data_IF_260079344706
#
_entry.id   IF_260079344706
#
_cell.length_a   1.000
_cell.length_b   1.000
_cell.length_c   1.000
_cell.angle_alpha   90.00
_cell.angle_beta   90.00
_cell.angle_gamma   90.00
#
_symmetry.space_group_name_H-M   'P 1'
#
loop_
_entity.id
_entity.type
_entity.pdbx_description
1 polymer ?
#
# COMPACT_ATOMS: atom_id res chain seq x y z
N UNK A 1 12.03 12.47 -22.76
CA UNK A 1 10.80 12.70 -21.98
C UNK A 1 10.25 13.95 -22.88
N UNK A 2 9.12 13.80 -23.95
CA UNK A 2 8.53 14.95 -24.49
C UNK A 2 8.18 15.88 -23.17
N UNK A 3 7.93 16.77 -23.64
CA UNK A 3 7.43 18.35 -22.91
C UNK A 3 5.58 17.44 -22.56
N UNK A 4 5.10 17.29 -23.07
CA UNK A 4 3.48 16.59 -23.06
C UNK A 4 3.81 15.48 -21.91
N UNK A 5 4.72 14.30 -21.89
CA UNK A 5 5.06 13.63 -20.54
C UNK A 5 4.99 13.90 -19.86
N UNK A 6 5.87 14.90 -18.82
CA UNK A 6 6.26 15.73 -18.19
C UNK A 6 5.35 16.39 -17.48
N UNK A 7 4.14 16.97 -18.08
CA UNK A 7 2.81 17.57 -17.26
C UNK A 7 1.62 16.15 -17.47
N UNK A 8 1.91 15.46 -17.77
CA UNK A 8 1.03 14.25 -17.20
C UNK A 8 0.98 13.41 -16.25
N UNK A 9 2.30 13.60 -15.93
CA UNK A 9 3.43 12.51 -14.98
C UNK A 9 3.29 13.16 -13.36
N UNK A 10 3.30 14.57 -12.93
CA UNK A 10 3.45 15.17 -11.91
C UNK A 10 1.71 14.95 -11.49
N UNK A 11 0.63 15.09 -12.12
CA UNK A 11 -0.79 14.92 -11.65
C UNK A 11 -0.68 13.50 -11.13
N UNK A 12 -0.36 12.55 -12.08
CA UNK A 12 -0.49 11.41 -11.47
C UNK A 12 0.81 11.20 -10.35
N UNK A 13 1.82 11.87 -10.23
CA UNK A 13 2.45 11.10 -8.55
C UNK A 13 2.10 12.26 -7.52
N UNK A 14 1.49 13.34 -7.51
CA UNK A 14 0.28 13.85 -6.62
C UNK A 14 -0.65 13.12 -5.89
N UNK A 15 -1.51 12.36 -7.24
CA UNK A 15 -2.02 10.95 -6.65
C UNK A 15 -1.78 9.89 -5.70
N UNK A 16 -0.75 9.57 -6.36
CA UNK A 16 0.08 8.69 -5.24
C UNK A 16 0.29 9.31 -4.04
N UNK A 17 0.85 10.80 -3.99
CA UNK A 17 0.81 11.47 -2.69
C UNK A 17 -0.54 11.09 -1.68
N UNK A 18 -1.67 11.33 -2.33
CA UNK A 18 -3.08 11.67 -2.08
C UNK A 18 -3.13 9.71 -1.74
N UNK A 19 -2.71 9.19 -2.26
CA UNK A 19 -2.73 7.55 -1.83
C UNK A 19 -2.17 6.91 -0.48
N UNK A 20 -1.38 7.82 0.01
CA UNK A 20 -0.84 7.83 1.01
C UNK A 20 -1.47 8.50 2.37
N UNK A 21 -2.57 9.33 1.93
CA UNK A 21 -3.61 9.71 3.29
C UNK A 21 -3.90 8.66 4.08
N UNK A 22 -4.24 7.09 3.98
CA UNK A 22 -4.88 6.45 4.34
C UNK A 22 -3.62 5.75 5.32
N UNK A 23 -2.35 6.30 5.55
CA UNK A 23 -1.68 5.67 6.55
C UNK A 23 -1.79 6.77 7.84
N UNK A 24 -2.17 7.73 7.72
CA UNK A 24 -2.27 8.87 8.47
C UNK A 24 -3.82 7.94 9.87
N UNK A 25 -4.40 7.07 9.10
CA UNK A 25 -5.37 6.20 9.90
C UNK A 25 -4.53 5.80 11.31
N UNK A 26 -3.77 4.81 11.10
CA UNK A 26 -2.88 4.44 12.24
C UNK A 26 -2.38 5.99 13.28
N UNK A 27 -1.85 6.76 13.04
CA UNK A 27 -1.57 7.97 13.95
C UNK A 27 -2.88 8.00 14.62
N UNK A 28 -4.02 8.47 13.74
CA UNK A 28 -4.99 9.30 14.30
C UNK A 28 -6.13 7.88 15.13
N UNK A 29 -5.89 7.22 15.04
CA UNK A 29 -6.36 6.09 15.96
C UNK A 29 -6.02 6.41 17.07
N UNK A 30 -4.74 6.33 17.45
CA UNK A 30 -4.16 6.41 18.66
C UNK A 30 -5.01 7.99 19.17
N UNK A 31 -4.86 8.86 18.42
CA UNK A 31 -5.50 10.32 19.23
C UNK A 31 -6.80 10.57 19.54
N UNK A 32 -7.50 9.28 18.62
CA UNK A 32 -8.90 9.45 18.92
C UNK A 32 -9.02 8.76 20.13
N UNK A 33 -8.54 7.36 20.19
CA UNK A 33 -8.54 7.25 21.89
C UNK A 33 -8.25 7.57 22.89
N UNK A 34 -7.19 8.28 22.75
CA UNK A 34 -7.17 9.27 23.76
C UNK A 34 -8.04 10.07 23.96
N UNK A 35 -8.84 10.75 22.73
CA UNK A 35 -9.41 11.92 22.91
C UNK A 35 -10.76 11.35 23.14
N UNK A 36 -11.31 10.05 22.96
CA UNK A 36 -12.81 9.38 23.29
C UNK A 36 -12.51 8.16 24.35
N UNK A 37 -11.55 8.54 25.09
CA UNK A 37 -11.32 7.05 26.10
C UNK A 37 -11.73 5.94 25.88
N UNK A 38 -11.75 5.32 24.33
CA UNK A 38 -11.90 4.19 24.20
C UNK A 38 -10.52 2.83 24.26
N UNK A 39 -11.29 1.55 24.20
CA UNK A 39 -10.30 0.51 24.79
C UNK A 39 -9.18 0.50 23.09
N UNK A 40 -8.41 -0.20 23.42
CA UNK A 40 -7.50 -0.65 22.20
C UNK A 40 -7.86 -1.37 21.14
N UNK A 41 -8.96 -2.29 21.78
CA UNK A 41 -9.62 -3.27 20.73
C UNK A 41 -10.81 -2.44 19.47
N UNK A 42 -11.02 -1.55 20.45
CA UNK A 42 -12.52 -0.57 19.48
C UNK A 42 -11.47 0.49 18.90
N UNK A 43 -9.99 1.20 19.15
CA UNK A 43 -9.48 2.08 18.02
C UNK A 43 -9.16 1.63 17.11
N UNK A 44 -8.47 0.09 17.35
CA UNK A 44 -8.32 -0.75 16.26
C UNK A 44 -9.42 -1.41 15.37
N UNK A 45 -10.36 -0.88 15.77
CA UNK A 45 -11.33 -0.91 14.21
C UNK A 45 -11.47 0.04 12.81
N UNK A 46 -10.99 1.14 13.73
CA UNK A 46 -10.55 2.30 12.52
C UNK A 46 -9.05 1.45 11.41
N UNK A 47 -8.43 1.24 11.80
CA UNK A 47 -7.61 0.77 10.45
C UNK A 47 -7.83 -0.82 10.04
N UNK A 48 -8.75 -1.76 10.94
CA UNK A 48 -9.13 -2.70 10.38
C UNK A 48 -10.02 -2.43 9.21
N UNK A 49 -11.36 -1.27 9.28
CA UNK A 49 -12.18 -1.12 8.01
C UNK A 49 -11.08 -1.04 6.80
N UNK A 50 -10.26 0.09 6.95
CA UNK A 50 -9.77 0.61 5.61
C UNK A 50 -9.35 -1.16 4.79
N UNK A 51 -8.47 -1.94 5.21
CA UNK A 51 -8.55 -3.35 4.75
C UNK A 51 -9.80 -4.02 4.61
N UNK A 52 -10.60 -3.71 5.07
CA UNK A 52 -12.08 -4.37 5.12
C UNK A 52 -12.86 -4.02 3.44
N UNK A 53 -12.54 -2.48 3.49
CA UNK A 53 -12.76 -1.37 2.53
C UNK A 53 -12.44 -2.43 1.21
N UNK A 54 -11.26 -2.58 0.85
CA UNK A 54 -10.57 -3.17 -0.37
C UNK A 54 -10.53 -4.19 -0.34
N UNK A 55 -11.17 -5.21 0.61
CA UNK A 55 -11.89 -6.75 -0.04
C UNK A 55 -12.90 -6.51 -1.00
N UNK A 56 -13.89 -5.69 -0.21
CA UNK A 56 -15.56 -4.89 -1.04
C UNK A 56 -15.14 -4.43 -1.87
N UNK A 57 -14.20 -3.17 -2.76
CA UNK A 57 -14.22 -2.38 -3.38
C UNK A 57 -13.38 -2.53 -4.71
N UNK A 58 -12.18 -3.67 -4.56
CA UNK A 58 -11.41 -3.13 -5.30
C UNK A 58 -11.77 -4.02 -6.72
N UNK A 59 -12.81 -5.06 -6.81
CA UNK A 59 -13.04 -5.91 -7.59
C UNK A 59 -14.48 -5.16 -8.50
N UNK A 60 -15.14 -4.17 -7.99
CA UNK A 60 -16.17 -3.58 -8.20
C UNK A 60 -15.50 -1.95 -8.57
N UNK A 61 -14.23 -1.61 -8.38
CA UNK A 61 -13.86 -0.86 -9.08
C UNK A 61 -13.18 -1.11 -10.51
N UNK A 62 -12.10 -2.21 -9.93
CA UNK A 62 -12.05 -2.40 -11.52
C UNK A 62 -13.04 -2.96 -13.11
N UNK A 63 -14.48 -2.90 -12.36
CA UNK A 63 -15.41 -2.84 -13.46
C UNK A 63 -16.14 -1.45 -13.19
N UNK A 64 -15.70 -0.90 -12.45
CA UNK A 64 -16.05 0.79 -12.79
C UNK A 64 -15.36 1.29 -13.37
N UNK A 65 -13.89 1.24 -13.74
CA UNK A 65 -12.96 1.55 -14.90
C UNK A 65 -13.55 0.74 -16.15
N UNK A 66 -13.91 0.07 -16.57
CA UNK A 66 -14.00 0.16 -17.64
C UNK A 66 -15.47 0.76 -18.13
N UNK A 67 -16.18 1.25 -17.47
CA UNK A 67 -17.37 1.85 -17.40
C UNK A 67 -17.15 3.60 -17.73
N UNK A 68 -16.69 4.38 -17.05
CA UNK A 68 -16.03 5.53 -16.82
C UNK A 68 -14.86 6.04 -17.29
N UNK A 69 -13.60 4.65 -17.19
CA UNK A 69 -12.55 4.97 -17.51
C UNK A 69 -11.48 4.96 -16.53
N UNK A 70 -10.30 4.95 -16.38
CA UNK A 70 -9.43 4.77 -15.08
C UNK A 70 -9.09 6.25 -14.71
N UNK A 71 -9.05 7.55 -15.11
CA UNK A 71 -8.57 9.12 -15.00
C UNK A 71 -10.12 9.31 -13.98
N UNK A 72 -11.09 9.03 -14.34
CA UNK A 72 -12.51 9.31 -13.88
C UNK A 72 -12.59 8.42 -12.14
N UNK A 73 -12.45 7.38 -12.64
CA UNK A 73 -12.33 6.58 -11.76
C UNK A 73 -11.21 7.24 -10.34
N UNK A 74 -10.20 7.39 -10.94
CA UNK A 74 -9.24 8.46 -9.87
C UNK A 74 -9.39 9.52 -9.08
N UNK A 75 -10.26 10.24 -9.87
CA UNK A 75 -11.07 11.58 -9.61
C UNK A 75 -11.87 11.34 -8.64
N UNK A 76 -12.96 10.32 -9.27
CA UNK A 76 -13.99 9.90 -8.06
C UNK A 76 -13.03 9.16 -6.55
N UNK A 77 -12.18 8.54 -6.65
CA UNK A 77 -11.61 8.33 -5.24
C UNK A 77 -11.28 9.06 -4.68
N UNK A 78 -10.37 10.72 -5.37
CA UNK A 78 -9.89 11.64 -4.81
C UNK A 78 -10.81 12.35 -4.14
N UNK A 79 -12.23 12.61 -4.56
CA UNK A 79 -13.37 13.14 -4.28
C UNK A 79 -13.80 12.47 -3.17
N UNK A 80 -13.69 11.30 -2.99
CA UNK A 80 -14.26 10.15 -1.55
C UNK A 80 -13.11 10.90 -0.55
N UNK A 81 -12.26 10.70 -0.86
CA UNK A 81 -10.86 10.90 0.02
C UNK A 81 -11.15 12.17 0.81
N UNK A 82 -11.11 13.24 -0.34
CA UNK A 82 -11.25 14.80 0.32
C UNK A 82 -12.58 14.97 0.94
N UNK A 83 -13.96 13.89 0.92
CA UNK A 83 -14.74 13.82 1.59
C UNK A 83 -14.86 13.60 3.08
N UNK A 84 -13.89 12.21 2.88
CA UNK A 84 -13.37 11.51 4.45
C UNK A 84 -12.86 12.50 5.39
N UNK A 85 -11.93 13.21 4.77
CA UNK A 85 -10.85 14.29 4.98
C UNK A 85 -12.04 15.45 5.80
N UNK A 86 -12.66 15.87 5.28
CA UNK A 86 -13.56 17.11 5.80
C UNK A 86 -14.46 16.66 7.18
N UNK A 87 -15.05 15.41 7.34
CA UNK A 87 -15.83 15.07 8.51
C UNK A 87 -14.74 15.21 9.87
N UNK A 88 -13.76 14.84 9.89
CA UNK A 88 -12.97 15.44 11.16
C UNK A 88 -13.21 16.55 11.53
N UNK A 89 -13.11 17.62 10.79
CA UNK A 89 -12.97 19.19 11.05
C UNK A 89 -14.81 19.74 11.32
N UNK A 90 -15.84 19.29 11.37
CA UNK A 90 -16.56 19.36 12.39
C UNK A 90 -16.88 18.51 13.58
N UNK A 91 -15.94 17.33 13.75
CA UNK A 91 -16.58 17.05 15.70
C UNK A 91 -15.58 16.04 15.33
N UNK A 92 -15.26 15.32 16.78
CA UNK A 92 -14.39 14.36 17.18
C UNK A 92 -15.23 13.21 17.50
N UNK A 93 -16.30 12.88 17.37
CA UNK A 93 -16.88 11.95 17.74
C UNK A 93 -16.85 10.49 17.20
N UNK A 94 -16.55 9.46 18.09
CA UNK A 94 -16.83 8.36 17.51
C UNK A 94 -17.31 7.85 15.74
N UNK A 95 -19.04 7.98 15.62
CA UNK A 95 -19.44 7.75 14.80
C UNK A 95 -18.99 8.50 13.33
N UNK A 96 -18.61 9.94 13.54
CA UNK A 96 -18.38 10.50 12.64
C UNK A 96 -16.60 10.29 12.11
N UNK A 97 -15.97 10.10 13.40
CA UNK A 97 -14.78 9.21 13.14
C UNK A 97 -14.91 7.96 12.41
N UNK A 98 -15.52 7.11 12.43
CA UNK A 98 -15.90 5.87 11.67
C UNK A 98 -16.30 6.03 10.72
N UNK A 99 -17.07 6.95 10.51
CA UNK A 99 -17.47 7.13 8.94
C UNK A 99 -16.80 7.97 8.21
N UNK A 100 -16.11 8.66 8.68
CA UNK A 100 -14.46 9.15 8.04
C UNK A 100 -13.39 8.09 7.64
N UNK A 101 -13.07 7.61 8.55
CA UNK A 101 -12.49 6.30 8.36
C UNK A 101 -12.79 5.60 7.36
N UNK A 102 -14.09 5.02 7.21
CA UNK A 102 -14.73 4.38 5.88
C UNK A 102 -14.78 4.71 5.23
N UNK A 103 -14.76 6.22 4.78
CA UNK A 103 -14.65 6.91 3.47
C UNK A 103 -13.09 7.27 3.24
N UNK A 104 -12.18 7.13 3.81
CA UNK A 104 -11.16 7.07 3.41
C UNK A 104 -10.39 6.01 3.14
N UNK A 105 -10.91 4.52 3.96
CA UNK A 105 -10.92 3.40 2.94
C UNK A 105 -10.98 2.89 1.78
N UNK A 106 -12.32 3.46 1.73
CA UNK A 106 -13.04 3.04 0.11
C UNK A 106 -12.40 4.06 -0.87
N UNK A 107 -12.42 5.24 -0.56
CA UNK A 107 -11.56 5.95 -1.44
C UNK A 107 -9.96 5.66 -1.65
N UNK A 108 -9.37 4.93 -1.06
CA UNK A 108 -7.98 4.49 -1.22
C UNK A 108 -8.41 3.40 -1.70
N UNK A 109 -9.54 2.29 -1.48
CA UNK A 109 -9.92 0.88 -2.36
C UNK A 109 -9.44 1.39 -4.01
N UNK A 110 -10.27 2.44 -4.11
CA UNK A 110 -10.35 2.94 -5.43
C UNK A 110 -9.40 3.16 -6.15
N UNK A 111 -8.42 4.17 -5.06
CA UNK A 111 -7.59 4.97 -6.00
C UNK A 111 -6.25 3.86 -6.32
N UNK A 112 -6.26 2.69 -5.45
CA UNK A 112 -5.16 1.67 -5.58
C UNK A 112 -5.13 1.23 -6.73
N UNK A 113 -6.45 0.57 -6.62
CA UNK A 113 -7.31 -0.09 -7.98
C UNK A 113 -7.07 0.41 -9.71
N UNK A 114 -7.13 1.83 -9.28
CA UNK A 114 -7.52 2.96 -10.45
C UNK A 114 -6.41 3.53 -10.93
N UNK A 115 -5.58 3.99 -9.87
CA UNK A 115 -4.32 4.70 -10.18
C UNK A 115 -3.14 3.85 -10.83
N UNK A 116 -2.88 2.81 -10.82
CA UNK A 116 -1.64 1.51 -11.32
C UNK A 116 -1.85 1.46 -12.39
N UNK A 117 -2.92 1.32 -13.11
CA UNK A 117 -3.34 0.78 -14.19
C UNK A 117 -3.28 2.19 -14.91
N UNK A 118 -3.83 3.55 -14.54
CA UNK A 118 -3.44 4.46 -15.29
C UNK A 118 -2.35 4.97 -15.40
N UNK A 119 -0.60 4.77 -14.70
CA UNK A 119 0.51 4.61 -14.96
C UNK A 119 0.85 3.77 -16.06
N UNK A 120 0.56 2.85 -15.92
CA UNK A 120 0.38 2.27 -17.50
C UNK A 120 0.01 2.81 -18.83
N UNK A 121 -0.62 3.38 -18.63
CA UNK A 121 -0.77 4.19 -20.09
C UNK A 121 -0.13 5.68 -20.12
N UNK A 122 0.13 6.20 -19.28
CA UNK A 122 0.86 6.74 -18.91
C UNK A 122 2.42 7.20 -19.07
N UNK A 123 3.03 6.06 -18.31
CA UNK A 123 4.33 5.55 -18.40
C UNK A 123 5.03 5.01 -19.42
N UNK A 124 3.71 4.07 -20.16
CA UNK A 124 4.65 2.88 -20.98
C UNK A 124 4.68 1.71 -20.47
N UNK A 125 4.54 0.91 -21.02
CA UNK A 125 5.10 -0.92 -20.37
C UNK A 125 6.17 -0.74 -19.86
N UNK A 126 7.24 -0.54 -20.79
CA UNK A 126 8.48 -0.91 -20.48
C UNK A 126 9.57 0.06 -19.03
N UNK A 127 8.35 0.99 -19.17
CA UNK A 127 8.78 1.84 -17.33
C UNK A 127 7.89 1.83 -16.21
N UNK A 128 7.06 0.75 -16.68
CA UNK A 128 5.77 0.58 -15.38
C UNK A 128 6.38 -0.01 -14.23
N UNK A 129 7.40 -0.96 -13.80
CA UNK A 129 7.66 -1.34 -12.92
C UNK A 129 7.93 0.10 -12.07
N UNK A 130 9.31 0.82 -12.88
CA UNK A 130 10.20 2.07 -12.13
C UNK A 130 9.13 3.09 -12.11
N UNK A 131 8.04 3.08 -12.62
CA UNK A 131 7.13 4.52 -12.30
C UNK A 131 6.15 4.03 -10.84
N UNK A 132 5.86 2.91 -11.20
CA UNK A 132 4.77 2.58 -9.93
C UNK A 132 5.67 2.11 -8.83
N UNK A 133 6.94 2.08 -8.74
CA UNK A 133 7.70 2.25 -7.56
C UNK A 133 8.40 3.41 -7.15
N UNK A 134 8.52 4.34 -8.20
CA UNK A 134 8.39 5.85 -8.14
C UNK A 134 7.20 6.34 -6.83
N UNK A 135 6.30 5.94 -7.51
CA UNK A 135 4.78 6.66 -7.16
C UNK A 135 4.72 5.74 -5.50
N UNK A 136 4.81 4.50 -5.37
CA UNK A 136 5.14 4.04 -3.60
C UNK A 136 6.08 4.85 -2.83
N UNK A 137 7.35 5.48 -3.72
CA UNK A 137 8.21 6.35 -3.19
C UNK A 137 7.33 7.62 -2.44
N UNK A 138 6.92 8.56 -3.21
CA UNK A 138 5.69 9.62 -3.49
C UNK A 138 4.74 9.23 -2.25
N UNK A 139 4.37 8.33 -2.58
CA UNK A 139 3.23 7.89 -1.49
C UNK A 139 3.68 7.90 -0.03
N UNK A 140 5.06 7.05 0.15
CA UNK A 140 5.37 6.82 1.46
C UNK A 140 6.47 8.19 1.93
N UNK A 141 6.43 9.45 1.12
CA UNK A 141 6.49 10.45 2.10
C UNK A 141 5.33 11.02 2.82
N UNK A 142 3.96 10.79 1.85
CA UNK A 142 2.90 11.29 2.93
C UNK A 142 2.54 10.62 3.86
N UNK A 143 2.69 9.38 3.84
CA UNK A 143 2.98 8.11 4.87
C UNK A 143 3.63 8.47 6.07
N UNK A 144 4.91 8.89 6.00
CA UNK A 144 5.79 9.77 6.76
C UNK A 144 5.32 11.03 7.30
N UNK A 145 4.72 11.75 6.72
CA UNK A 145 4.62 12.99 7.23
C UNK A 145 3.38 13.39 8.17
N UNK A 146 2.63 12.21 7.89
CA UNK A 146 1.20 12.40 8.86
C UNK A 146 1.24 12.20 10.35
N UNK A 147 2.46 11.61 10.66
CA UNK A 147 2.63 11.31 12.52
C UNK A 147 3.30 12.58 13.11
N UNK A 148 4.20 13.86 12.07
CA UNK A 148 4.88 14.95 12.48
C UNK A 148 3.88 15.97 12.39
N UNK A 149 2.73 16.10 11.13
CA UNK A 149 1.79 16.65 11.22
C UNK A 149 1.34 17.07 12.45
N UNK A 150 0.47 15.48 13.19
CA UNK A 150 -0.54 15.32 14.30
C UNK A 150 0.20 15.85 15.56
N UNK A 151 1.75 15.35 15.32
CA UNK A 151 2.41 15.74 16.63
C UNK A 151 2.14 17.14 16.89
N UNK A 152 3.19 18.12 15.55
CA UNK A 152 2.59 19.19 15.35
C UNK A 152 1.42 20.35 15.82
N UNK A 153 0.49 19.62 15.23
CA UNK A 153 -1.00 20.33 15.76
C UNK A 153 -1.26 20.11 17.36
N UNK A 154 -1.26 18.82 17.85
CA UNK A 154 -1.01 18.46 19.08
C UNK A 154 -0.47 19.49 20.46
N UNK A 155 1.08 19.98 19.68
CA UNK A 155 1.51 20.53 20.56
C UNK A 155 1.33 22.16 20.06
N UNK A 156 0.82 22.58 19.25
CA UNK A 156 0.41 23.89 18.37
C UNK A 156 1.34 24.20 17.92
N UNK A 157 2.17 23.78 17.80
CA UNK A 157 3.68 24.00 16.90
C UNK A 157 3.63 24.78 15.57
N UNK A 158 2.30 24.44 15.18
CA UNK A 158 1.56 24.74 14.31
C UNK A 158 0.22 25.49 13.90
N UNK A 159 -0.04 26.60 13.23
CA UNK A 159 -1.58 26.69 13.24
C UNK A 159 -3.05 25.81 13.34
N UNK A 160 -3.46 25.59 14.09
CA UNK A 160 -4.20 24.25 13.86
C UNK A 160 -5.97 25.12 14.09
N UNK A 161 -6.30 26.34 14.30
CA UNK A 161 -7.59 26.51 14.28
C UNK A 161 -8.46 26.00 15.01
N UNK A 162 -8.23 25.66 16.47
CA UNK A 162 -8.91 24.68 17.42
C UNK A 162 -8.74 23.42 16.84
N UNK A 163 -8.26 23.06 16.08
CA UNK A 163 -8.52 21.65 15.95
C UNK A 163 -6.92 20.27 16.40
N UNK A 164 -6.42 20.89 17.05
CA UNK A 164 -5.13 20.36 17.66
C UNK A 164 -4.48 19.53 17.05
N UNK A 165 -4.20 18.24 16.52
CA UNK A 165 -3.84 17.38 15.77
C UNK A 165 -4.58 16.89 15.00
N UNK A 166 -5.70 16.86 14.71
CA UNK A 166 -7.01 17.16 13.71
C UNK A 166 -6.66 18.10 12.17
N UNK A 167 -5.33 19.02 12.77
CA UNK A 167 -4.82 20.12 11.59
C UNK A 167 -4.86 18.98 10.22
N UNK A 168 -4.07 17.88 10.78
CA UNK A 168 -3.28 16.84 9.52
C UNK A 168 -4.88 16.83 8.40
N UNK A 169 -5.63 16.79 8.68
CA UNK A 169 -7.19 16.72 7.91
C UNK A 169 -7.69 17.63 6.70
N UNK A 170 -7.29 19.21 7.46
CA UNK A 170 -7.19 20.07 6.57
C UNK A 170 -6.20 20.08 5.83
N UNK A 171 -4.82 19.94 6.43
CA UNK A 171 -3.93 20.29 5.30
C UNK A 171 -3.71 18.77 4.30
N UNK A 172 -4.04 18.04 4.14
CA UNK A 172 -3.99 16.77 3.49
C UNK A 172 -5.73 16.96 2.63
N UNK A 173 -6.25 17.17 3.40
CA UNK A 173 -7.38 18.01 2.21
C UNK A 173 -6.91 19.10 1.55
N UNK A 174 -6.52 19.71 1.66
CA UNK A 174 -6.13 20.78 0.50
C UNK A 174 -5.08 20.30 -0.68
N UNK A 175 -4.29 19.21 -0.11
CA UNK A 175 -3.38 18.71 -1.63
C UNK A 175 -4.61 17.42 -2.42
N UNK A 176 -5.42 16.89 -1.67
CA UNK A 176 -6.16 16.50 -2.26
C UNK A 176 -7.20 16.76 -3.19
N UNK A 177 -7.91 18.19 -2.85
CA UNK A 177 -8.45 19.09 -4.19
C UNK A 177 -7.43 19.86 -5.10
N UNK A 178 -6.10 20.30 -4.42
CA UNK A 178 -5.32 20.22 -5.35
C UNK A 178 -4.88 19.05 -6.50
N UNK A 179 -4.92 18.07 -6.19
CA UNK A 179 -4.82 16.41 -6.83
C UNK A 179 -5.56 16.12 -7.90
N UNK A 180 -7.04 16.47 -7.37
CA UNK A 180 -8.23 16.64 -7.93
C UNK A 180 -8.06 17.63 -9.27
N UNK A 181 -7.90 18.28 -8.86
CA UNK A 181 -7.92 19.73 -9.81
C UNK A 181 -6.68 19.42 -10.93
N UNK A 182 -5.56 19.19 -10.76
CA UNK A 182 -4.35 18.98 -11.59
C UNK A 182 -4.30 17.70 -12.32
N UNK A 183 -5.15 16.80 -11.92
CA UNK A 183 -5.44 15.40 -12.88
C UNK A 183 -6.70 15.85 -13.74
N UNK A 184 -7.89 16.51 -13.03
CA UNK A 184 -8.89 16.87 -13.69
C UNK A 184 -8.33 17.92 -15.28
N UNK A 185 -7.34 19.06 -14.84
CA UNK A 185 -6.96 19.67 -15.96
C UNK A 185 -5.96 18.81 -16.40
N UNK A 186 -5.61 17.93 -16.43
CA UNK A 186 -4.48 16.79 -17.20
C UNK A 186 -5.10 16.27 -18.35
N UNK A 187 -4.18 16.15 -19.19
CA UNK A 187 -4.81 15.55 -21.06
C UNK A 187 -4.45 14.52 -21.13
N UNK A 188 -5.03 13.50 -20.04
CA UNK A 188 -4.94 12.25 -20.25
C UNK A 188 -5.89 11.79 -21.36
N UNK A 189 -5.38 11.64 -22.28
CA UNK A 189 -6.52 10.98 -23.12
C UNK A 189 -6.73 8.99 -22.87
N UNK A 190 -7.92 8.72 -22.86
CA UNK A 190 -8.41 7.13 -22.30
C UNK A 190 -9.39 6.71 -23.43
N UNK A 191 -8.59 5.97 -24.26
CA UNK A 191 -9.26 4.88 -24.96
C UNK A 191 -10.36 4.17 -23.94
N UNK A 192 -11.95 4.66 -23.80
CA UNK A 192 -12.39 4.00 -23.05
C UNK A 192 -12.36 2.99 -24.02
N UNK A 193 -12.62 2.02 -23.85
CA UNK A 193 -12.78 0.48 -25.08
C UNK A 193 -14.25 0.68 -25.07
N UNK A 194 -14.25 0.76 -26.46
CA UNK A 194 -15.63 0.40 -26.96
C UNK A 194 -16.29 -0.50 -26.36
N UNK A 195 -17.62 0.17 -25.99
CA UNK A 195 -18.72 -0.43 -25.22
C UNK A 195 -19.11 -2.10 -25.48
N UNK A 196 -18.01 -2.69 -24.93
CA UNK A 196 -18.52 -4.28 -24.96
C UNK A 196 -19.74 -4.16 -24.55
N UNK A 197 -20.81 -4.27 -25.38
CA UNK A 197 -22.06 -4.72 -24.44
C UNK A 197 -21.85 -5.60 -23.69
N UNK A 198 -22.09 -5.26 -22.04
CA UNK A 198 -22.06 -6.64 -21.55
C UNK A 198 -23.96 -7.39 -21.37
N UNK A 199 -23.78 -8.28 -22.32
CA UNK A 199 -25.00 -9.20 -22.29
C UNK A 199 -25.41 -9.85 -21.03
N UNK A 200 -24.46 -9.74 -19.89
CA UNK A 200 -25.03 -9.90 -18.31
C UNK A 200 -24.90 -9.30 -17.10
N UNK A 201 -25.26 -7.97 -17.11
CA UNK A 201 -25.05 -7.94 -15.86
C UNK A 201 -23.96 -7.34 -14.92
N UNK A 202 -24.17 -6.17 -13.70
CA UNK A 202 -23.15 -6.21 -13.13
C UNK A 202 -22.23 -7.89 -12.72
N UNK A 203 -23.09 -8.29 -11.58
CA UNK A 203 -23.03 -9.95 -11.33
C UNK A 203 -22.34 -10.75 -12.12
N UNK A 204 -22.31 -10.84 -13.70
CA UNK A 204 -21.58 -11.62 -14.40
C UNK A 204 -20.28 -11.32 -14.49
N UNK A 205 -20.15 -10.14 -14.82
CA UNK A 205 -18.99 -8.77 -14.92
C UNK A 205 -17.66 -9.53 -13.54
N UNK A 206 -18.69 -9.47 -12.17
CA UNK A 206 -17.77 -9.18 -10.80
C UNK A 206 -17.12 -11.18 -11.42
N UNK A 207 -18.12 -12.13 -11.31
CA UNK A 207 -17.46 -13.68 -11.85
C UNK A 207 -16.66 -13.68 -13.13
N UNK A 208 -16.80 -12.64 -14.20
CA UNK A 208 -15.91 -12.50 -14.97
C UNK A 208 -14.40 -12.37 -14.35
N UNK A 209 -14.28 -11.59 -13.14
CA UNK A 209 -13.05 -11.10 -12.63
C UNK A 209 -12.25 -12.14 -11.87
N UNK A 210 -13.05 -12.93 -11.41
CA UNK A 210 -12.82 -13.63 -10.59
C UNK A 210 -12.28 -15.59 -11.21
N UNK A 211 -12.96 -15.43 -12.62
CA UNK A 211 -12.41 -16.47 -13.30
C UNK A 211 -11.06 -16.45 -14.13
N UNK A 212 -10.81 -15.11 -13.78
CA UNK A 212 -9.09 -15.00 -14.19
C UNK A 212 -8.03 -15.07 -13.05
N UNK A 213 -8.44 -15.41 -12.15
CA UNK A 213 -7.34 -16.36 -11.43
C UNK A 213 -7.75 -17.82 -11.51
N UNK A 214 -7.95 -18.13 -12.79
CA UNK A 214 -7.90 -19.82 -13.10
C UNK A 214 -6.44 -19.46 -14.03
N UNK A 215 -6.47 -18.23 -14.52
CA UNK A 215 -5.06 -18.22 -15.13
C UNK A 215 -3.82 -18.34 -14.24
N UNK A 216 -3.00 -18.76 -14.41
CA UNK A 216 -1.92 -19.16 -13.21
C UNK A 216 -1.25 -18.16 -12.90
N UNK A 217 -0.75 -17.15 -14.48
CA UNK A 217 -0.11 -16.00 -13.91
C UNK A 217 -0.66 -14.82 -13.05
N UNK A 218 -2.37 -14.77 -13.19
CA UNK A 218 -3.00 -13.83 -12.43
C UNK A 218 -2.80 -14.37 -10.92
N UNK A 219 -3.40 -15.94 -10.56
CA UNK A 219 -3.25 -16.29 -9.26
C UNK A 219 -1.71 -16.37 -8.91
N UNK A 220 -1.08 -16.75 -9.11
CA UNK A 220 0.37 -17.01 -8.95
C UNK A 220 1.18 -15.46 -8.69
N UNK A 221 0.51 -14.41 -9.39
CA UNK A 221 0.43 -12.83 -9.25
C UNK A 221 0.46 -12.36 -7.81
N UNK A 222 -1.10 -12.41 -7.98
CA UNK A 222 -2.18 -12.22 -6.87
C UNK A 222 -1.31 -13.33 -5.39
N UNK A 223 -0.99 -14.21 -5.38
CA UNK A 223 -0.48 -14.90 -4.12
C UNK A 223 0.78 -14.20 -3.57
N UNK A 224 1.63 -13.89 -5.02
CA UNK A 224 2.60 -12.68 -4.80
C UNK A 224 2.41 -11.96 -4.47
N UNK A 225 1.38 -10.84 -4.68
CA UNK A 225 1.03 -9.82 -3.72
C UNK A 225 0.83 -10.14 -2.19
N UNK A 226 -0.19 -10.72 -2.10
CA UNK A 226 -0.32 -11.39 -0.53
C UNK A 226 0.63 -11.69 0.45
N UNK A 227 1.50 -12.59 -0.29
CA UNK A 227 3.19 -12.65 0.44
C UNK A 227 4.10 -10.90 0.60
N UNK A 228 3.87 -10.71 -0.29
CA UNK A 228 4.77 -8.98 -0.22
C UNK A 228 3.97 -8.47 1.43
N UNK A 229 2.71 -8.31 0.99
CA UNK A 229 2.18 -7.79 2.42
C UNK A 229 2.35 -8.18 3.32
N UNK A 230 2.08 -9.47 3.56
CA UNK A 230 2.34 -10.16 4.56
C UNK A 230 4.01 -10.31 5.48
N UNK A 231 4.67 -10.52 4.35
CA UNK A 231 6.08 -9.73 4.70
C UNK A 231 5.77 -8.47 5.08
N UNK A 232 5.10 -7.60 4.50
CA UNK A 232 5.60 -5.80 5.15
C UNK A 232 4.88 -5.93 6.42
N UNK A 233 3.52 -5.93 6.44
CA UNK A 233 2.93 -6.14 7.97
C UNK A 233 3.36 -6.60 8.98
N UNK A 234 4.14 -8.24 8.54
CA UNK A 234 4.68 -8.98 9.39
C UNK A 234 5.83 -8.22 9.87
N UNK A 235 6.77 -7.97 9.56
CA UNK A 235 8.19 -7.37 9.60
C UNK A 235 8.17 -6.24 10.68
N UNK A 236 6.54 -5.12 10.36
CA UNK A 236 6.30 -4.13 11.48
C UNK A 236 6.30 -4.90 12.55
N UNK A 237 5.47 -5.80 12.28
CA UNK A 237 4.78 -6.20 14.05
C UNK A 237 5.38 -6.88 14.72
N UNK A 238 6.59 -7.54 13.99
CA UNK A 238 7.39 -8.93 15.04
C UNK A 238 8.24 -8.15 14.80
N UNK A 239 9.35 -7.51 14.36
CA UNK A 239 10.49 -6.65 14.46
C UNK A 239 11.01 -6.24 15.95
N UNK A 240 10.02 -5.17 16.47
CA UNK A 240 10.78 -4.90 17.77
C UNK A 240 10.21 -6.49 18.75
N UNK A 241 9.17 -7.02 18.51
CA UNK A 241 9.10 -7.73 19.55
C UNK A 241 10.61 -9.09 19.56
N UNK A 242 10.67 -9.42 18.41
CA UNK A 242 12.02 -9.74 18.21
C UNK A 242 13.19 -9.00 19.52
N UNK A 243 13.11 -8.10 19.52
CA UNK A 243 14.47 -7.35 19.86
C UNK A 243 13.94 -7.55 21.27
N UNK A 244 12.51 -7.60 21.83
CA UNK A 244 12.17 -7.16 23.50
C UNK A 244 12.85 -8.90 23.68
N UNK A 245 11.99 -9.84 23.19
CA UNK A 245 12.42 -11.26 23.36
C UNK A 245 13.89 -11.29 23.61
N UNK A 246 14.84 -11.39 22.62
CA UNK A 246 15.86 -11.36 22.74
C UNK A 246 17.21 -10.79 23.54
N UNK A 247 16.88 -9.14 23.30
CA UNK A 247 17.56 -8.31 23.53
C UNK A 247 17.24 -7.83 25.23
N UNK A 248 15.99 -8.42 25.63
CA UNK A 248 15.43 -7.84 26.95
C UNK A 248 15.01 -6.33 26.62
N UNK A 249 15.05 -6.01 24.98
CA UNK A 249 14.27 -3.96 25.33
C UNK A 249 13.75 -3.81 25.49
N UNK A 250 13.47 -2.61 25.66
CA UNK A 250 12.23 -2.21 26.21
C UNK A 250 11.04 -1.82 25.13
N UNK A 251 9.85 -1.40 25.10
CA UNK A 251 8.84 -1.64 23.75
C UNK A 251 9.26 0.04 23.25
N UNK A 252 9.87 0.97 23.96
CA UNK A 252 10.17 2.41 23.48
C UNK A 252 11.10 2.54 22.51
N UNK A 253 12.73 1.30 23.21
CA UNK A 253 13.79 1.55 22.33
C UNK A 253 13.81 0.69 21.31
N UNK A 254 12.70 -1.04 21.26
CA UNK A 254 12.49 -1.54 20.29
C UNK A 254 11.78 -1.00 19.35
N UNK A 255 10.69 -0.56 19.53
CA UNK A 255 10.11 0.45 18.39
C UNK A 255 10.65 1.36 16.79
N UNK A 256 11.92 1.74 17.37
CA UNK A 256 12.80 2.27 16.19
C UNK A 256 13.60 1.08 15.19
N UNK A 257 12.99 -0.56 15.36
CA UNK A 257 12.94 -1.30 14.34
C UNK A 257 11.74 -0.79 12.99
N UNK A 258 10.69 -0.94 13.66
CA UNK A 258 9.63 -0.33 12.53
C UNK A 258 10.67 0.88 11.67
N UNK A 259 10.29 1.90 12.59
CA UNK A 259 11.09 2.93 11.37
C UNK A 259 12.05 2.92 10.65
N UNK A 260 13.45 1.95 11.32
CA UNK A 260 14.11 1.38 10.58
C UNK A 260 13.66 0.21 9.28
N UNK A 261 12.93 -0.23 9.77
CA UNK A 261 12.22 -1.10 8.35
C UNK A 261 11.80 -0.15 7.22
N UNK A 262 10.88 1.47 7.95
CA UNK A 262 10.21 2.21 6.60
C UNK A 262 11.32 3.05 6.07
N UNK A 263 12.16 3.04 6.83
CA UNK A 263 13.68 4.36 6.24
C UNK A 263 13.90 3.67 5.09
N UNK A 264 14.61 2.02 4.92
CA UNK A 264 14.85 1.26 4.12
C UNK A 264 14.32 0.98 2.87
N UNK A 265 12.74 0.47 3.39
CA UNK A 265 11.60 0.76 2.26
C UNK A 265 11.84 1.54 1.47
N UNK A 266 11.55 2.73 1.92
CA UNK A 266 11.41 4.24 0.79
C UNK A 266 12.67 4.29 0.35
N UNK A 267 13.95 4.21 1.20
CA UNK A 267 15.20 4.37 0.20
C UNK A 267 15.20 3.36 -1.57
N UNK A 268 14.83 1.76 -0.50
CA UNK A 268 14.52 0.95 -1.28
C UNK A 268 13.66 1.02 -2.58
N UNK A 269 12.49 1.76 -2.63
CA UNK A 269 11.89 2.55 -3.58
C UNK A 269 12.34 3.37 -4.50
N UNK A 270 12.67 4.16 -3.65
CA UNK A 270 14.00 5.42 -4.38
C UNK A 270 14.11 5.02 -5.52
N UNK A 271 15.70 4.13 -4.67
CA UNK A 271 17.00 3.93 -5.51
C UNK A 271 16.43 2.43 -6.51
N UNK A 272 15.54 2.17 -6.12
CA UNK A 272 14.37 0.65 -6.84
C UNK A 272 13.69 0.87 -8.05
N UNK A 273 13.36 2.21 -8.45
CA UNK A 273 12.74 3.36 -9.14
C UNK A 273 13.52 3.68 -10.24
N UNK A 274 14.84 3.90 -10.07
CA UNK A 274 16.42 4.13 -10.92
C UNK A 274 17.06 2.72 -11.69
N UNK A 275 16.61 1.71 -10.57
CA UNK A 275 17.83 0.89 -10.71
C UNK A 275 16.07 -0.24 -11.95
N UNK A 276 15.71 -0.11 -12.12
CA UNK A 276 14.36 -0.79 -13.01
C UNK A 276 14.25 -0.61 -14.15
N UNK A 277 15.19 1.08 -14.35
CA UNK A 277 15.31 1.19 -15.59
C UNK A 277 16.62 0.99 -16.49
N UNK A 278 16.96 0.50 -15.47
CA UNK A 278 18.67 -0.49 -16.37
C UNK A 278 19.00 -1.72 -15.81
N UNK A 279 18.01 -2.48 -15.29
CA UNK A 279 17.94 -3.83 -14.80
C UNK A 279 17.05 -4.44 -14.64
N UNK A 280 16.98 -5.73 -15.55
CA UNK A 280 15.28 -6.04 -15.76
C UNK A 280 14.50 -6.46 -14.48
N UNK A 281 13.23 -6.47 -14.64
CA UNK A 281 12.57 -6.71 -13.48
C UNK A 281 12.68 -8.00 -12.87
N UNK A 282 13.33 -8.96 -13.40
CA UNK A 282 13.42 -10.37 -12.97
C UNK A 282 14.68 -10.19 -12.11
N UNK A 283 16.10 -9.86 -12.60
CA UNK A 283 17.19 -9.70 -12.02
C UNK A 283 16.72 -8.94 -10.77
N UNK A 284 16.44 -7.79 -10.97
CA UNK A 284 16.34 -7.00 -9.37
C UNK A 284 14.99 -7.90 -8.31
N UNK A 285 14.22 -8.73 -8.48
CA UNK A 285 13.74 -9.55 -7.97
C UNK A 285 14.40 -10.58 -7.55
N UNK A 286 15.36 -11.13 -7.95
CA UNK A 286 16.27 -11.88 -7.45
C UNK A 286 16.71 -11.31 -6.39
N UNK A 287 17.63 -10.16 -6.54
CA UNK A 287 18.54 -9.82 -5.54
C UNK A 287 17.17 -9.05 -4.12
N UNK A 288 16.37 -8.55 -4.95
CA UNK A 288 15.21 -8.46 -3.60
C UNK A 288 14.88 -9.68 -2.38
N UNK A 289 14.57 -11.04 -3.40
CA UNK A 289 14.25 -12.23 -2.74
C UNK A 289 15.59 -12.66 -1.89
N UNK A 290 16.72 -12.65 -2.32
CA UNK A 290 18.02 -12.97 -1.68
C UNK A 290 18.46 -12.23 -0.17
N UNK A 291 18.06 -10.65 -0.12
CA UNK A 291 18.07 -9.77 0.50
C UNK A 291 16.88 -10.01 1.54
N UNK A 292 15.47 -10.36 1.18
CA UNK A 292 14.66 -11.16 2.44
C UNK A 292 14.95 -12.54 2.74
N UNK A 293 15.46 -13.34 1.61
CA UNK A 293 15.81 -14.53 2.24
C UNK A 293 16.96 -14.36 3.09
N UNK A 294 18.10 -14.02 3.31
CA UNK A 294 19.58 -13.25 4.28
C UNK A 294 18.65 -12.55 5.72
N UNK A 295 17.99 -11.93 5.41
CA UNK A 295 16.69 -11.26 6.62
C UNK A 295 16.32 -12.37 7.34
N UNK A 296 15.22 -13.40 7.00
CA UNK A 296 14.72 -14.11 7.44
C UNK A 296 15.93 -14.96 8.22
N UNK A 297 17.01 -15.62 7.64
CA UNK A 297 18.30 -16.39 8.42
C UNK A 297 18.63 -15.19 9.33
N UNK A 298 18.91 -13.97 9.21
CA UNK A 298 19.09 -13.33 10.33
C UNK A 298 18.31 -13.13 11.52
N UNK A 299 16.77 -13.14 10.85
CA UNK A 299 15.80 -12.69 11.88
C UNK A 299 15.66 -14.20 13.04
N UNK A 300 16.06 -15.25 12.37
CA UNK A 300 16.19 -16.51 13.44
C UNK A 300 17.25 -16.55 13.94
N UNK A 301 17.94 -16.38 13.61
CA UNK A 301 19.78 -17.15 14.39
C UNK A 301 19.96 -15.42 15.04
N UNK A 302 19.81 -14.44 14.86
CA UNK A 302 20.52 -13.20 15.00
C UNK A 302 20.84 -13.07 16.46
N UNK A 303 20.88 -12.69 17.75
CA UNK A 303 21.44 -13.13 19.29
C UNK A 303 22.18 -10.99 19.25
N UNK A 304 22.31 -10.54 18.83
CA UNK A 304 22.87 -9.47 18.77
C UNK A 304 22.30 -8.34 18.06
N UNK A 305 22.37 -6.65 18.70
CA UNK A 305 21.74 -5.88 18.03
C UNK A 305 21.92 -5.55 16.54
N UNK A 306 22.99 -5.41 16.44
CA UNK A 306 23.60 -5.36 14.92
C UNK A 306 23.27 -6.30 13.82
N UNK A 307 23.26 -7.32 13.89
CA UNK A 307 22.55 -8.25 13.08
C UNK A 307 21.20 -8.13 12.70
N UNK A 308 20.37 -7.86 14.19
CA UNK A 308 19.05 -8.23 13.93
C UNK A 308 18.72 -6.57 13.22
N UNK A 309 19.15 -5.58 13.45
CA UNK A 309 18.87 -4.08 12.91
C UNK A 309 19.29 -4.37 11.12
N UNK A 310 20.62 -5.52 11.01
CA UNK A 310 21.08 -5.08 9.66
C UNK A 310 19.74 -6.41 8.67
N UNK A 311 19.07 -7.56 9.19
CA UNK A 311 18.09 -8.12 9.54
C UNK A 311 16.88 -7.30 8.56
N UNK A 312 16.47 -6.54 9.59
CA UNK A 312 15.23 -5.57 9.45
C UNK A 312 15.71 -4.76 8.19
N UNK A 313 16.90 -4.34 8.55
CA UNK A 313 17.05 -3.28 6.98
C UNK A 313 17.13 -3.78 5.41
N UNK A 314 17.49 -5.14 5.57
CA UNK A 314 17.72 -5.90 4.55
C UNK A 314 15.78 -6.60 4.05
N UNK A 315 15.25 -7.05 4.79
CA UNK A 315 13.81 -7.30 4.40
C UNK A 315 13.19 -5.71 3.84
N UNK A 316 13.47 -4.73 4.50
CA UNK A 316 13.07 -3.15 4.18
C UNK A 316 13.18 -2.77 2.87
N UNK A 317 14.51 -2.88 2.41
CA UNK A 317 14.63 -2.44 1.13
C UNK A 317 14.56 -3.94 0.19
N UNK A 318 14.50 -5.50 0.95
CA UNK A 318 14.56 -5.90 -0.07
C UNK A 318 12.73 -6.14 -1.01
N UNK A 319 11.52 -5.81 0.20
CA UNK A 319 10.43 -5.96 -0.22
C UNK A 319 10.07 -4.64 -0.89
N UNK A 320 10.84 -3.21 -0.90
CA UNK A 320 10.04 -2.27 -0.79
C UNK A 320 9.95 -2.02 -2.94
N UNK A 321 10.11 -2.99 -3.36
CA UNK A 321 9.72 -3.02 -4.82
C UNK A 321 9.19 -4.52 -5.24
N UNK A 322 8.69 -5.39 -4.39
CA UNK A 322 8.24 -6.65 -4.92
C UNK A 322 6.99 -6.01 -5.76
N UNK A 323 6.20 -5.55 -4.81
CA UNK A 323 4.55 -4.90 -5.19
C UNK A 323 4.61 -4.58 -6.55
N UNK A 324 5.79 -3.13 -6.77
CA UNK A 324 5.49 -2.90 -7.95
C UNK A 324 6.08 -4.08 -9.69
N UNK A 325 6.99 -4.48 -9.11
CA UNK A 325 7.28 -5.45 -10.06
C UNK A 325 6.08 -7.09 -10.01
N UNK A 326 5.51 -7.16 -9.25
CA UNK A 326 4.69 -8.16 -9.34
C UNK A 326 3.27 -7.72 -9.70
N UNK A 327 3.32 -6.42 -9.55
CA UNK A 327 1.66 -5.89 -10.17
C UNK A 327 2.21 -5.22 -12.01
N UNK A 328 2.69 -5.12 -11.89
CA UNK A 328 3.39 -4.56 -13.82
C UNK A 328 3.44 -6.09 -14.14
N UNK A 329 3.87 -6.62 -13.95
CA UNK A 329 3.48 -8.17 -14.57
C UNK A 329 2.54 -9.23 -14.46
N UNK A 330 1.61 -8.67 -13.87
CA UNK A 330 0.16 -9.17 -13.57
C UNK A 330 -0.49 -8.17 -14.73
N UNK A 331 -0.25 -6.77 -14.53
CA UNK A 331 -1.04 -6.39 -16.04
C UNK A 331 -0.48 -6.70 -17.51
N UNK A 332 0.84 -6.48 -17.63
CA UNK A 332 1.52 -6.97 -18.76
C UNK A 332 1.29 -8.15 -19.31
N UNK A 333 0.68 -9.17 -18.68
CA UNK A 333 0.36 -10.71 -18.97
C UNK A 333 -1.12 -11.02 -19.38
N UNK A 334 -2.19 -9.79 -18.97
CA UNK A 334 -3.20 -9.62 -19.28
C UNK A 334 -4.07 -8.54 -20.04
N UNK A 335 -2.91 -8.10 -20.51
CA UNK A 335 -3.22 -6.22 -21.16
C UNK A 335 -4.48 -6.23 -21.37
N UNK A 336 -5.54 -6.84 -22.30
CA UNK A 336 -6.71 -6.62 -22.31
C UNK A 336 -7.67 -6.59 -21.38
N UNK A 337 -7.28 -6.98 -20.30
CA UNK A 337 -8.24 -7.58 -18.82
C UNK A 337 -7.39 -6.36 -17.57
N UNK A 338 -6.63 -5.36 -17.92
CA UNK A 338 -5.60 -4.56 -17.05
C UNK A 338 -6.91 -4.12 -15.64
N UNK A 339 -7.81 -3.69 -16.07
CA UNK A 339 -8.83 -2.88 -15.15
C UNK A 339 -9.05 -3.99 -13.95
N UNK A 340 -9.66 -5.03 -14.85
CA UNK A 340 -9.70 -6.86 -13.58
C UNK A 340 -8.96 -7.01 -12.61
N UNK A 341 -7.81 -7.22 -13.76
CA UNK A 341 -6.36 -7.81 -13.05
C UNK A 341 -5.89 -7.08 -11.65
N UNK A 342 -5.94 -5.36 -11.68
CA UNK A 342 -5.69 -4.45 -11.00
C UNK A 342 -6.70 -4.62 -10.10
N UNK A 343 -7.89 -4.90 -9.93
CA UNK A 343 -8.90 -4.84 -8.61
C UNK A 343 -8.79 -6.37 -8.29
N UNK A 344 -8.00 -7.12 -8.71
CA UNK A 344 -8.16 -8.96 -8.37
C UNK A 344 -6.59 -8.48 -7.29
N UNK A 345 -5.39 -7.92 -8.10
CA UNK A 345 -3.95 -8.11 -7.34
C UNK A 345 -4.58 -7.01 -5.96
N UNK A 346 -5.20 -5.93 -5.97
CA UNK A 346 -5.55 -5.48 -4.66
C UNK A 346 -6.64 -6.10 -3.70
N UNK A 347 -7.32 -6.94 -3.78
CA UNK A 347 -7.39 -7.92 -3.06
C UNK A 347 -6.42 -8.27 -2.11
N UNK A 348 -5.51 -8.73 -3.28
CA UNK A 348 -4.02 -9.26 -2.46
C UNK A 348 -3.60 -8.82 -1.42
N UNK A 349 -4.01 -7.65 -1.30
CA UNK A 349 -3.09 -6.75 0.38
C UNK A 349 -4.41 -7.26 1.21
N UNK A 350 -5.25 -7.92 1.27
CA UNK A 350 -5.73 -8.73 2.27
C UNK A 350 -4.86 -9.81 2.88
N UNK A 351 -3.30 -10.03 2.38
CA UNK A 351 -2.49 -11.03 2.74
C UNK A 351 -1.76 -10.17 4.28
N UNK A 352 -2.31 -8.71 4.48
CA UNK A 352 -1.51 -8.12 5.58
C UNK A 352 -2.86 -8.54 6.84
N UNK A 353 -3.49 -9.16 6.60
CA UNK A 353 -4.42 -9.63 7.74
C UNK A 353 -3.83 -10.83 7.83
N UNK A 354 -4.37 -12.26 7.16
CA UNK A 354 -3.73 -13.15 7.06
C UNK A 354 -2.25 -13.49 7.50
N UNK A 355 -1.33 -13.34 7.20
CA UNK A 355 -0.44 -13.17 7.57
C UNK A 355 -0.10 -13.06 9.37
N UNK A 356 -0.10 -12.00 9.40
CA UNK A 356 -0.20 -11.49 10.84
C UNK A 356 -1.01 -12.68 11.86
N UNK A 357 -2.21 -13.34 11.64
CA UNK A 357 -3.12 -13.70 12.29
C UNK A 357 -2.30 -15.15 12.53
N UNK A 358 -1.53 -16.01 10.95
CA UNK A 358 -0.36 -17.23 11.32
C UNK A 358 0.85 -16.82 12.02
N UNK A 359 1.37 -15.78 11.68
CA UNK A 359 2.35 -15.57 12.66
C UNK A 359 1.87 -15.31 14.29
N UNK A 360 0.75 -15.24 14.33
CA UNK A 360 0.53 -14.73 16.34
C UNK A 360 0.29 -16.48 16.40
N UNK A 361 -0.51 -17.11 15.60
CA UNK A 361 -0.37 -18.72 16.15
C UNK A 361 0.84 -19.42 16.07
N UNK A 362 1.88 -19.30 15.59
CA UNK A 362 3.17 -19.22 14.96
C UNK A 362 4.05 -19.39 16.10
N UNK A 363 3.80 -17.62 16.52
CA UNK A 363 4.44 -16.86 17.70
C UNK A 363 4.13 -17.72 19.05
N UNK A 364 2.62 -18.04 19.35
CA UNK A 364 2.50 -18.63 20.44
C UNK A 364 3.09 -20.08 20.94
N UNK A 365 3.33 -20.59 19.16
CA UNK A 365 3.77 -21.82 19.83
C UNK A 365 5.48 -21.88 20.12
N UNK A 366 6.10 -21.01 19.21
CA UNK A 366 7.54 -21.39 19.40
C UNK A 366 8.04 -19.71 19.92
N UNK A 367 7.32 -18.75 20.48
CA UNK A 367 8.04 -17.48 20.13
C UNK A 367 8.45 -16.76 18.95
N UNK A 368 8.84 -15.49 18.40
CA UNK A 368 8.88 -14.73 17.85
C UNK A 368 9.46 -15.39 16.49
N UNK A 369 10.50 -16.52 16.92
CA UNK A 369 10.80 -17.61 15.74
C UNK A 369 10.09 -18.33 14.66
N UNK A 370 8.59 -18.19 15.09
CA UNK A 370 7.59 -18.99 14.84
C UNK A 370 7.12 -17.61 13.98
N UNK A 371 6.58 -16.70 14.10
CA UNK A 371 6.58 -15.47 13.19
C UNK A 371 7.11 -15.18 11.82
N UNK A 372 8.71 -15.61 11.92
CA UNK A 372 9.65 -15.15 10.75
C UNK A 372 9.61 -16.53 10.14
N UNK A 373 9.36 -17.94 10.31
CA UNK A 373 8.76 -19.22 9.77
C UNK A 373 7.99 -18.62 9.02
N UNK A 374 6.76 -17.63 8.99
CA UNK A 374 5.64 -17.37 8.70
C UNK A 374 5.95 -16.39 7.39
N UNK A 375 6.98 -16.01 7.96
CA UNK A 375 7.42 -14.80 7.19
C UNK A 375 8.52 -15.18 5.62
N UNK A 376 8.97 -16.20 6.21
CA UNK A 376 9.87 -16.97 5.35
C UNK A 376 9.62 -17.95 4.17
N UNK A 377 8.27 -18.29 4.47
CA UNK A 377 7.19 -19.33 3.55
C UNK A 377 6.87 -18.45 2.30
N UNK A 378 6.61 -16.94 3.10
CA UNK A 378 5.90 -16.24 2.33
C UNK A 378 7.13 -15.87 1.07
N UNK A 379 8.60 -15.53 1.65
CA UNK A 379 10.26 -15.37 1.06
C UNK A 379 9.95 -16.47 -0.03
N UNK A 380 10.01 -18.10 0.33
CA UNK A 380 10.00 -18.96 -0.14
C UNK A 380 8.79 -18.90 -1.74
N UNK A 381 7.89 -18.70 -1.40
CA UNK A 381 6.56 -18.37 -2.55
C UNK A 381 7.48 -17.28 -3.60
N UNK A 382 7.70 -16.03 -3.10
CA UNK A 382 8.07 -14.89 -4.16
C UNK A 382 9.72 -15.59 -4.50
N UNK A 383 10.37 -16.15 -4.08
CA UNK A 383 11.43 -17.17 -4.80
C UNK A 383 10.90 -18.16 -5.70
N UNK A 384 9.78 -19.02 -5.96
CA UNK A 384 9.19 -19.65 -6.80
C UNK A 384 7.98 -18.92 -7.89
N UNK A 385 7.48 -17.65 -7.37
CA UNK A 385 7.48 -17.00 -8.55
C UNK A 385 8.62 -16.16 -9.62
N UNK A 386 9.95 -16.10 -9.54
CA UNK A 386 10.59 -15.61 -10.01
C UNK A 386 10.66 -15.81 -11.69
N UNK A 387 10.70 -17.35 -11.76
CA UNK A 387 10.51 -17.77 -13.12
C UNK A 387 9.34 -17.35 -13.52
N UNK A 388 8.13 -16.31 -13.38
CA UNK A 388 7.26 -16.20 -13.79
C UNK A 388 7.41 -14.66 -14.56
N UNK A 389 8.46 -13.74 -13.76
CA UNK A 389 8.80 -12.55 -14.18
C UNK A 389 9.40 -12.63 -15.61
N UNK A 390 8.71 -11.50 -16.94
CA UNK A 390 9.29 -11.70 -17.89
C UNK A 390 10.64 -10.72 -18.20
N UNK A 391 11.78 -10.84 -18.72
CA UNK A 391 12.67 -9.41 -18.85
C UNK A 391 12.24 -8.17 -19.29
#
# INVERSE_FOLDING_TARGET
MSKNLKLTIIPVMLCFFAMGFVDLVGIASNYVKEDLNLTDTVANVFPSLVFFWFLIFSVPTGVLMNKIGRKKTVMLSLIVTVVSLLLPIFGENFTLMLISFSLLGIGNALMQTSLNPLVSQVSGDANLASTLTFGQFVKAIASFMAPYIAMWGAMASIPTFGLGWRVLFPIYMVIGVLATLLLGASTINEEIAEKAESNGGVLKEFADCFKLLAKPIVLLSFLGIMCHVGIDVGTNTTAPKILMERLGMTLNDAAFATSLYFIFRTIGCLTGSFFLRVLSSKSFLIISVIMMALSMVGLIIGDNKVVLYIAIALVGYGNSNVFSIIFSQALLNVPEKKNEVSGLMIIGLFGGTIFPLLMGLASDAIGQVGAVIVMAVGVAYLFCYIPQVKK
#
